data_IF_525497736333
#
_entry.id   IF_525497736333
#
_cell.length_a   1.000
_cell.length_b   1.000
_cell.length_c   1.000
_cell.angle_alpha   90.00
_cell.angle_beta   90.00
_cell.angle_gamma   90.00
#
_symmetry.space_group_name_H-M   'P 1'
#
loop_
_entity.id
_entity.type
_entity.pdbx_description
1 polymer ?
#
# COMPACT_ATOMS: atom_id res chain seq x y z
N UNK A 1 -24.02 31.57 43.23
CA UNK A 1 -23.62 30.92 41.65
C UNK A 1 -21.93 30.96 41.56
N UNK A 2 -21.12 30.36 41.12
CA UNK A 2 -19.92 31.00 40.80
C UNK A 2 -20.11 31.43 39.58
N UNK A 3 -19.82 32.32 39.07
CA UNK A 3 -19.63 32.20 37.41
C UNK A 3 -18.52 31.87 36.90
N UNK A 4 -18.59 30.97 36.11
CA UNK A 4 -17.63 30.22 35.52
C UNK A 4 -16.42 31.48 34.98
N UNK A 5 -15.61 31.10 35.43
CA UNK A 5 -13.92 32.05 34.45
C UNK A 5 -14.01 31.79 33.27
N UNK A 6 -14.71 32.90 32.12
CA UNK A 6 -14.21 32.52 30.90
C UNK A 6 -12.67 32.35 30.66
N UNK A 7 -12.49 31.35 30.48
CA UNK A 7 -10.55 30.78 29.19
C UNK A 7 -10.82 32.20 28.49
N UNK A 8 -9.70 32.62 28.61
CA UNK A 8 -9.02 33.75 27.59
C UNK A 8 -8.77 33.19 26.38
N UNK A 9 -9.30 34.18 25.33
CA UNK A 9 -9.16 33.52 24.31
C UNK A 9 -7.61 33.03 23.91
N UNK A 10 -6.58 33.02 24.41
CA UNK A 10 -5.03 32.73 24.20
C UNK A 10 -5.18 31.21 24.72
N UNK A 11 -6.12 31.03 25.92
CA UNK A 11 -6.08 29.51 26.12
C UNK A 11 -6.78 28.50 25.40
N UNK A 12 -8.48 29.32 24.45
CA UNK A 12 -8.66 28.70 23.83
C UNK A 12 -7.89 28.15 22.62
N UNK A 13 -7.46 29.44 22.30
CA UNK A 13 -6.89 29.02 20.62
C UNK A 13 -5.04 27.71 21.14
N UNK A 14 -4.72 27.78 22.02
CA UNK A 14 -3.81 26.69 22.76
C UNK A 14 -4.44 25.92 23.08
N UNK A 15 -5.52 25.13 23.36
CA UNK A 15 -6.50 24.25 23.65
C UNK A 15 -6.82 23.94 21.97
N UNK A 16 -6.95 24.51 20.91
CA UNK A 16 -7.26 24.30 19.69
C UNK A 16 -6.39 23.94 18.64
N UNK A 17 -5.08 24.43 19.02
CA UNK A 17 -4.01 24.33 18.75
C UNK A 17 -3.38 22.39 19.00
N UNK A 18 -3.76 22.54 20.05
CA UNK A 18 -3.28 20.92 20.75
C UNK A 18 -4.24 20.06 20.24
N UNK A 19 -5.72 20.04 20.00
CA UNK A 19 -6.53 19.11 19.27
C UNK A 19 -6.09 19.19 17.78
N UNK A 20 -5.53 20.25 17.32
CA UNK A 20 -5.12 20.16 15.86
C UNK A 20 -4.08 18.97 15.81
N UNK A 21 -2.83 19.13 16.82
CA UNK A 21 -1.26 18.71 16.87
C UNK A 21 -1.89 17.23 16.96
N UNK A 22 -2.66 16.87 18.10
CA UNK A 22 -3.42 15.29 18.17
C UNK A 22 -4.23 14.59 17.08
N UNK A 23 -4.92 15.35 16.03
CA UNK A 23 -5.64 14.99 15.25
C UNK A 23 -4.73 14.89 13.66
N UNK A 24 -3.78 15.28 13.78
CA UNK A 24 -2.06 15.33 12.58
C UNK A 24 -1.64 13.75 12.77
N UNK A 25 -1.49 13.50 14.43
CA UNK A 25 -0.85 12.86 14.96
C UNK A 25 -1.84 11.54 14.42
N UNK A 26 -2.99 11.50 15.30
CA UNK A 26 -4.02 10.13 14.51
C UNK A 26 -4.18 9.61 13.12
N UNK A 27 -4.01 11.35 12.24
CA UNK A 27 -4.14 11.16 11.21
C UNK A 27 -2.46 10.36 10.44
N UNK A 28 -1.62 10.90 10.64
CA UNK A 28 -0.30 10.12 10.53
C UNK A 28 -0.23 8.45 10.88
N UNK A 29 -0.76 8.53 11.98
CA UNK A 29 -0.83 6.51 12.13
C UNK A 29 -1.55 6.17 11.47
N UNK A 30 -3.21 6.47 11.09
CA UNK A 30 -3.73 6.09 9.94
C UNK A 30 -3.11 5.86 8.96
N UNK A 31 -2.94 6.66 8.36
CA UNK A 31 -1.88 7.08 7.19
C UNK A 31 -0.86 5.57 6.75
N UNK A 32 -0.15 5.31 8.25
CA UNK A 32 0.72 4.72 7.96
C UNK A 32 0.41 2.90 8.09
N UNK A 33 -0.88 2.50 8.65
CA UNK A 33 -1.62 2.04 8.65
C UNK A 33 -2.24 1.18 7.12
N UNK A 34 -2.21 2.06 6.38
CA UNK A 34 -2.69 2.66 5.09
C UNK A 34 -2.14 1.60 4.50
N UNK A 35 -0.67 2.61 4.60
CA UNK A 35 0.38 2.30 3.40
C UNK A 35 0.74 0.55 3.96
N UNK A 36 0.68 0.16 5.15
CA UNK A 36 0.69 -1.41 5.54
C UNK A 36 0.28 -2.50 4.52
N UNK A 37 -1.19 -1.87 4.79
CA UNK A 37 -2.06 -2.52 3.81
C UNK A 37 -2.01 -2.20 2.64
N UNK A 38 -1.75 -1.78 1.62
CA UNK A 38 -1.72 -1.37 0.65
C UNK A 38 -0.30 -2.28 0.42
N UNK A 39 0.85 -2.05 1.06
CA UNK A 39 2.23 -3.14 0.39
C UNK A 39 1.46 -4.53 0.70
N UNK A 40 0.25 -4.85 1.49
CA UNK A 40 0.09 -6.62 1.73
C UNK A 40 -1.03 -6.33 0.48
N UNK A 41 -1.66 -5.88 0.30
CA UNK A 41 -2.79 -6.12 -1.20
C UNK A 41 -1.60 -6.31 -2.46
N UNK A 42 -0.56 -5.28 -2.20
CA UNK A 42 0.11 -5.54 -3.42
C UNK A 42 0.92 -7.10 -3.83
N UNK A 43 1.33 -7.22 -2.44
CA UNK A 43 2.33 -8.69 -2.24
C UNK A 43 1.06 -10.06 -2.89
N UNK A 44 0.02 -10.07 -1.99
CA UNK A 44 -0.99 -11.03 -2.25
C UNK A 44 -1.63 -10.84 -3.92
N UNK A 45 -1.73 -9.55 -3.95
CA UNK A 45 -1.89 -9.66 -5.89
C UNK A 45 -0.85 -10.06 -6.75
N UNK A 46 0.47 -10.14 -6.62
CA UNK A 46 1.42 -10.30 -6.86
C UNK A 46 1.70 -11.81 -7.10
N UNK A 47 1.20 -12.45 -5.86
CA UNK A 47 1.11 -13.97 -5.49
C UNK A 47 -0.19 -14.58 -6.49
N UNK A 48 -1.32 -14.19 -6.15
CA UNK A 48 -2.18 -14.52 -6.38
C UNK A 48 -2.06 -14.84 -8.86
N UNK A 49 -1.74 -13.51 -8.78
CA UNK A 49 -0.74 -13.95 -10.51
C UNK A 49 0.20 -14.85 -10.74
N UNK A 50 0.89 -15.12 -9.75
CA UNK A 50 2.19 -16.08 -9.96
C UNK A 50 0.96 -17.69 -9.88
N UNK A 51 -0.01 -17.76 -9.19
CA UNK A 51 -0.52 -19.02 -8.96
C UNK A 51 -1.61 -19.20 -10.34
N UNK A 52 -2.04 -17.96 -10.81
CA UNK A 52 -2.74 -17.95 -12.06
C UNK A 52 -1.66 -18.57 -12.79
N UNK A 53 -0.64 -18.49 -13.34
CA UNK A 53 0.91 -18.16 -14.38
C UNK A 53 0.99 -19.88 -13.82
N UNK A 54 1.36 -20.08 -12.65
CA UNK A 54 1.71 -21.08 -12.41
C UNK A 54 0.71 -22.82 -12.58
N UNK A 55 -0.90 -22.44 -12.31
CA UNK A 55 -1.56 -23.38 -12.71
C UNK A 55 -1.95 -23.47 -14.13
N UNK A 56 -1.68 -22.18 -14.92
CA UNK A 56 -1.35 -22.51 -16.66
C UNK A 56 -0.25 -23.45 -17.27
N UNK A 57 0.55 -23.14 -16.07
CA UNK A 57 2.21 -23.42 -16.56
C UNK A 57 1.69 -25.36 -16.44
N UNK A 58 1.08 -25.51 -15.23
CA UNK A 58 1.15 -27.27 -15.03
C UNK A 58 0.05 -27.68 -16.06
N UNK A 59 -1.00 -27.18 -16.31
CA UNK A 59 -2.14 -27.79 -17.22
C UNK A 59 -1.47 -27.78 -18.61
N UNK A 60 -0.37 -26.91 -18.79
CA UNK A 60 0.49 -27.12 -20.53
C UNK A 60 1.79 -27.76 -20.11
N UNK A 61 1.81 -28.51 -18.88
CA UNK A 61 2.74 -29.51 -18.72
C UNK A 61 4.55 -28.85 -18.87
N UNK A 62 4.56 -27.66 -18.48
CA UNK A 62 5.57 -26.40 -18.86
C UNK A 62 6.13 -26.36 -17.33
N UNK A 63 7.58 -26.20 -17.32
CA UNK A 63 8.31 -25.46 -16.50
C UNK A 63 8.78 -24.41 -16.69
N UNK A 64 8.40 -23.79 -15.28
CA UNK A 64 9.01 -22.03 -15.54
C UNK A 64 10.34 -21.61 -16.12
N UNK A 65 11.14 -22.48 -16.46
CA UNK A 65 12.40 -22.21 -16.73
C UNK A 65 12.28 -22.25 -18.46
N UNK A 66 11.28 -23.74 -19.19
CA UNK A 66 10.95 -23.44 -20.59
C UNK A 66 9.80 -22.06 -20.78
N UNK A 67 9.05 -21.75 -19.89
CA UNK A 67 8.33 -20.03 -19.67
C UNK A 67 9.45 -19.37 -19.75
N UNK A 68 10.22 -19.11 -19.11
CA UNK A 68 11.36 -18.14 -18.99
C UNK A 68 12.18 -18.19 -20.56
N UNK A 69 12.26 -19.03 -20.92
CA UNK A 69 13.26 -19.29 -22.16
C UNK A 69 12.50 -18.87 -23.61
N UNK A 70 11.01 -19.25 -23.73
CA UNK A 70 10.11 -18.82 -24.33
C UNK A 70 10.53 -17.46 -24.91
N UNK A 71 9.95 -16.61 -23.15
CA UNK A 71 10.21 -15.50 -23.05
C UNK A 71 11.19 -14.55 -23.65
N UNK A 72 12.33 -15.05 -23.33
CA UNK A 72 13.71 -14.17 -23.74
C UNK A 72 13.97 -14.87 -25.50
N UNK A 73 13.77 -15.94 -25.64
CA UNK A 73 13.84 -15.96 -27.49
C UNK A 73 12.44 -14.95 -27.81
N UNK A 74 11.90 -14.76 -27.51
CA UNK A 74 10.55 -14.30 -28.09
C UNK A 74 11.05 -12.59 -28.57
N UNK A 75 11.73 -12.09 -27.30
CA UNK A 75 12.62 -10.65 -27.10
C UNK A 75 13.33 -10.54 -27.61
N UNK A 76 14.44 -11.82 -28.08
CA UNK A 76 15.28 -11.62 -28.74
C UNK A 76 14.92 -11.33 -30.29
N UNK A 77 13.82 -12.03 -31.11
CA UNK A 77 13.16 -12.14 -32.20
C UNK A 77 12.47 -10.58 -32.17
N UNK A 78 12.20 -10.07 -31.60
CA UNK A 78 11.25 -8.94 -31.94
C UNK A 78 12.12 -7.38 -32.02
N UNK A 79 13.53 -7.84 -31.32
CA UNK A 79 14.60 -6.94 -31.36
C UNK A 79 15.57 -7.08 -32.58
N UNK A 80 15.41 -7.79 -33.12
CA UNK A 80 16.14 -8.40 -34.77
C UNK A 80 16.06 -8.14 -35.69
N UNK A 81 14.32 -7.40 -35.51
CA UNK A 81 13.56 -7.21 -37.33
C UNK A 81 13.23 -5.60 -37.15
#
# INVERSE_FOLDING_TARGET
MPRGVRKSPLVKLRDELKDTQDSIEQYKAAIKKLQEKEKQIQDEIKLEEFKEVSAILEEQNMSLWELKELLISKAEIEQGS
#
